data_IF_066683923197
#
_entry.id   IF_066683923197
#
_cell.length_a   1.000
_cell.length_b   1.000
_cell.length_c   1.000
_cell.angle_alpha   90.00
_cell.angle_beta   90.00
_cell.angle_gamma   90.00
#
_symmetry.space_group_name_H-M   'P 1'
#
loop_
_entity.id
_entity.type
_entity.pdbx_description
1 polymer ?
#
# COMPACT_ATOMS: atom_id res chain seq x y z
N UNK A 1 5.32 4.54 41.59
CA UNK A 1 4.40 5.24 41.04
C UNK A 1 4.13 5.52 39.31
N UNK A 2 3.92 5.08 38.53
CA UNK A 2 4.29 4.84 36.83
C UNK A 2 2.83 6.03 36.71
N UNK A 3 3.70 7.28 36.10
CA UNK A 3 3.14 8.52 35.55
C UNK A 3 1.81 8.26 34.93
N UNK A 4 0.31 7.95 35.37
CA UNK A 4 -0.65 7.58 34.54
C UNK A 4 -1.44 8.71 33.75
N UNK A 5 -0.41 10.45 33.87
CA UNK A 5 -1.05 11.06 33.40
C UNK A 5 -1.31 11.39 31.67
N UNK A 6 -0.01 10.77 31.58
CA UNK A 6 0.35 11.80 29.46
C UNK A 6 -0.69 11.18 29.28
N UNK A 7 -1.17 9.50 29.24
CA UNK A 7 -2.26 8.98 28.31
C UNK A 7 -3.94 9.13 28.45
N UNK A 8 -3.92 9.85 30.06
CA UNK A 8 -5.02 10.18 30.05
C UNK A 8 -5.24 11.50 28.99
N UNK A 9 -4.00 12.54 29.37
CA UNK A 9 -4.57 13.99 28.61
C UNK A 9 -4.35 13.52 26.67
N UNK A 10 -3.96 12.61 26.65
CA UNK A 10 -4.01 12.52 24.93
C UNK A 10 -5.56 11.66 24.89
N UNK A 11 -6.10 10.82 25.73
CA UNK A 11 -6.99 10.35 25.28
C UNK A 11 -8.48 11.81 25.31
N UNK A 12 -8.15 12.38 26.18
CA UNK A 12 -8.97 13.70 26.19
C UNK A 12 -8.95 14.47 24.88
N UNK A 13 -7.46 15.06 24.98
CA UNK A 13 -7.46 15.68 23.48
C UNK A 13 -7.83 14.85 22.10
N UNK A 14 -7.95 13.33 22.68
CA UNK A 14 -7.77 12.70 20.75
C UNK A 14 -9.49 12.72 20.62
N UNK A 15 -10.43 12.59 21.51
CA UNK A 15 -11.78 12.83 22.00
C UNK A 15 -11.82 14.26 21.56
N UNK A 16 -11.37 15.13 22.28
CA UNK A 16 -11.59 16.96 21.72
C UNK A 16 -11.37 16.96 19.83
N UNK A 17 -10.31 16.05 19.56
CA UNK A 17 -9.84 16.31 18.25
C UNK A 17 -11.23 15.56 17.27
N UNK A 18 -11.47 14.38 17.58
CA UNK A 18 -12.37 13.77 17.03
C UNK A 18 -13.52 14.48 16.68
N UNK A 19 -13.90 14.98 18.11
CA UNK A 19 -15.41 15.83 18.03
C UNK A 19 -15.16 17.30 16.80
N UNK A 20 -13.84 17.70 16.84
CA UNK A 20 -13.89 18.91 15.85
C UNK A 20 -13.53 18.75 14.48
N UNK A 21 -13.01 17.45 13.98
CA UNK A 21 -12.58 17.25 12.51
C UNK A 21 -13.66 16.02 12.12
N UNK A 22 -14.48 15.28 13.21
CA UNK A 22 -15.03 14.57 12.52
C UNK A 22 -14.42 13.10 12.02
N UNK A 23 -12.87 12.99 11.99
CA UNK A 23 -11.90 11.78 12.10
C UNK A 23 -11.07 11.87 12.93
N UNK A 24 -10.18 10.68 13.01
CA UNK A 24 -9.06 10.56 13.95
C UNK A 24 -7.98 11.62 14.12
N UNK A 25 -6.98 11.71 14.80
CA UNK A 25 -5.72 12.23 14.78
C UNK A 25 -4.90 11.15 14.06
N UNK A 26 -4.49 11.05 12.53
CA UNK A 26 -3.44 10.68 12.28
C UNK A 26 -2.27 11.21 12.24
N UNK A 27 -1.31 11.24 12.47
CA UNK A 27 0.12 11.12 13.00
C UNK A 27 1.10 10.18 12.29
N UNK A 28 2.15 10.48 11.69
CA UNK A 28 3.44 9.32 11.76
C UNK A 28 4.21 9.18 13.29
N UNK A 29 4.00 8.19 13.73
CA UNK A 29 4.53 8.20 15.40
C UNK A 29 5.99 7.72 15.21
N UNK A 30 6.54 7.50 14.32
CA UNK A 30 7.88 6.65 14.34
C UNK A 30 9.27 7.58 14.99
N UNK A 31 9.78 7.19 16.00
CA UNK A 31 10.72 8.00 16.11
C UNK A 31 9.73 9.34 17.13
N UNK A 32 9.07 9.21 17.77
CA UNK A 32 8.30 10.61 17.93
C UNK A 32 8.29 9.93 20.07
N UNK A 33 7.73 10.97 20.75
CA UNK A 33 7.67 10.75 22.09
C UNK A 33 6.36 11.16 22.43
N UNK A 34 5.62 10.88 23.37
CA UNK A 34 4.60 10.61 23.76
C UNK A 34 4.22 12.39 23.89
N UNK A 35 5.30 13.20 24.54
CA UNK A 35 4.88 14.36 24.97
C UNK A 35 5.26 14.96 23.38
N UNK A 36 6.00 15.35 22.49
CA UNK A 36 5.60 15.79 20.89
C UNK A 36 4.45 15.30 20.32
N UNK A 37 3.97 14.20 20.68
CA UNK A 37 2.85 13.70 20.01
C UNK A 37 1.57 14.53 20.39
N UNK A 38 1.26 14.79 21.72
CA UNK A 38 0.62 15.16 22.40
C UNK A 38 0.71 17.07 21.93
N UNK A 39 1.66 17.52 22.02
CA UNK A 39 1.94 19.22 21.94
C UNK A 39 1.29 18.82 20.36
N UNK A 40 1.81 18.32 19.50
CA UNK A 40 1.33 18.35 17.89
C UNK A 40 -0.40 18.13 17.91
N UNK A 41 -0.51 17.17 18.54
CA UNK A 41 -2.20 17.55 18.56
C UNK A 41 -2.58 18.22 19.13
N UNK A 42 -2.70 19.41 19.64
CA UNK A 42 -2.81 20.52 20.45
C UNK A 42 -2.78 21.72 19.99
N UNK A 43 -1.68 21.66 19.10
CA UNK A 43 -1.43 22.52 17.91
C UNK A 43 -2.16 22.64 16.68
N UNK A 44 -2.23 21.07 16.20
CA UNK A 44 -3.33 20.54 15.16
C UNK A 44 -4.52 21.61 15.89
N UNK A 45 -5.04 20.56 17.07
CA UNK A 45 -6.40 21.00 17.60
C UNK A 45 -6.51 22.34 17.39
N UNK A 46 -5.71 23.67 16.45
CA UNK A 46 -5.98 25.48 16.45
C UNK A 46 -6.32 25.35 14.69
N UNK A 47 -6.07 24.28 13.93
CA UNK A 47 -5.90 24.19 12.53
C UNK A 47 -7.45 24.66 12.20
N UNK A 48 -7.57 25.09 10.93
CA UNK A 48 -8.99 24.78 10.10
C UNK A 48 -9.35 23.47 9.57
N UNK A 49 -10.44 22.72 9.37
CA UNK A 49 -10.80 21.60 9.28
C UNK A 49 -10.21 21.18 7.94
N UNK A 50 -10.03 22.05 6.79
CA UNK A 50 -9.30 22.05 5.04
C UNK A 50 -8.18 21.93 5.36
N UNK A 51 -7.25 22.95 6.22
CA UNK A 51 -5.62 22.60 6.21
C UNK A 51 -5.48 21.27 6.97
N UNK A 52 -6.53 20.52 8.06
CA UNK A 52 -6.28 19.91 9.21
C UNK A 52 -6.29 18.48 7.78
N UNK A 53 -7.22 18.31 7.38
CA UNK A 53 -7.75 16.87 6.36
C UNK A 53 -6.43 17.10 5.58
N UNK A 54 -5.90 18.06 5.01
CA UNK A 54 -4.60 17.78 3.85
C UNK A 54 -3.50 17.09 4.80
N UNK A 55 -3.26 17.47 6.02
CA UNK A 55 -2.31 17.23 6.72
C UNK A 55 -2.32 16.20 7.53
N UNK A 56 -3.72 15.55 7.83
CA UNK A 56 -3.98 14.10 8.26
C UNK A 56 -3.37 12.85 6.65
N UNK A 57 -3.60 13.65 5.46
CA UNK A 57 -3.40 12.97 4.06
C UNK A 57 -2.28 12.86 4.45
N UNK A 58 -1.49 14.23 4.26
CA UNK A 58 0.26 13.88 4.39
C UNK A 58 0.65 12.49 5.47
N UNK A 59 0.01 12.51 6.86
CA UNK A 59 0.23 11.56 7.89
C UNK A 59 -0.21 10.18 7.29
N UNK A 60 -1.00 10.09 6.97
CA UNK A 60 -1.38 8.72 6.15
C UNK A 60 -0.40 7.99 5.01
N UNK A 61 0.47 9.27 4.01
CA UNK A 61 1.10 9.07 3.42
C UNK A 61 2.48 8.36 3.70
N UNK A 62 2.80 9.09 4.90
CA UNK A 62 4.00 8.72 5.90
C UNK A 62 4.17 7.51 6.12
N UNK A 63 3.04 7.29 6.83
CA UNK A 63 2.81 5.89 7.50
C UNK A 63 2.87 4.68 6.69
N UNK A 64 2.05 5.06 5.03
CA UNK A 64 2.34 3.89 4.25
C UNK A 64 3.53 3.92 3.69
N UNK A 65 4.12 4.94 3.36
CA UNK A 65 5.89 4.77 2.75
C UNK A 65 6.29 4.17 3.86
N UNK A 66 6.23 4.28 5.17
CA UNK A 66 7.39 3.11 6.21
C UNK A 66 6.60 1.94 5.92
N UNK A 67 5.14 1.59 5.92
CA UNK A 67 5.31 -0.06 5.96
C UNK A 67 5.36 -0.45 4.51
N UNK A 68 5.80 0.37 3.49
CA UNK A 68 5.87 -0.42 2.14
C UNK A 68 7.16 -0.62 2.48
N UNK A 69 8.19 0.30 2.77
CA UNK A 69 9.56 0.31 3.19
C UNK A 69 10.12 -0.94 4.18
N UNK A 70 9.23 -1.17 4.71
CA UNK A 70 9.34 -2.47 5.72
C UNK A 70 9.04 -3.61 5.10
N UNK A 71 8.24 -3.72 4.11
CA UNK A 71 7.80 -4.65 3.55
C UNK A 71 9.10 -5.14 2.47
N UNK A 72 9.85 -4.55 2.21
CA UNK A 72 10.82 -4.77 1.12
C UNK A 72 11.92 -4.96 1.68
N UNK A 73 12.20 -4.09 2.81
CA UNK A 73 13.39 -4.26 3.32
C UNK A 73 13.50 -5.36 4.04
N UNK A 74 12.28 -6.35 4.59
CA UNK A 74 12.20 -7.44 5.13
C UNK A 74 12.51 -8.73 4.70
N UNK A 75 11.95 -8.84 3.01
CA UNK A 75 12.71 -9.59 2.15
C UNK A 75 13.72 -10.18 1.80
N UNK A 76 14.83 -8.61 2.09
CA UNK A 76 16.45 -8.85 1.87
C UNK A 76 17.07 -9.93 2.62
N UNK A 77 16.23 -10.34 3.89
CA UNK A 77 16.65 -11.16 5.28
C UNK A 77 16.28 -12.26 5.04
N UNK A 78 15.06 -12.52 4.30
CA UNK A 78 15.12 -13.86 4.07
C UNK A 78 15.75 -14.96 3.34
N UNK A 79 16.70 -14.68 2.75
CA UNK A 79 17.22 -15.22 1.48
C UNK A 79 18.49 -15.63 1.94
N UNK A 80 18.77 -15.52 3.43
CA UNK A 80 20.12 -16.62 4.04
C UNK A 80 20.16 -16.78 5.48
N UNK A 81 18.96 -17.93 5.61
CA UNK A 81 19.16 -18.70 6.22
C UNK A 81 18.42 -20.00 5.63
N UNK A 82 19.88 -21.02 5.27
CA UNK A 82 19.56 -22.20 4.69
C UNK A 82 18.98 -23.22 6.22
N UNK A 83 18.21 -23.90 6.22
CA UNK A 83 17.68 -24.67 6.69
C UNK A 83 16.84 -25.60 6.25
N UNK A 84 17.28 -26.94 5.76
CA UNK A 84 16.67 -27.59 4.88
C UNK A 84 15.41 -28.12 5.15
N UNK A 85 14.52 -28.19 4.41
CA UNK A 85 13.37 -29.07 4.90
C UNK A 85 13.11 -29.40 3.53
N UNK A 86 12.65 -30.99 3.32
CA UNK A 86 12.06 -31.69 2.25
C UNK A 86 10.86 -31.06 1.42
N UNK A 87 11.07 -31.11 -0.10
CA UNK A 87 10.74 -31.21 -1.13
C UNK A 87 8.67 -31.84 -0.75
N UNK A 88 8.26 -30.53 -0.83
CA UNK A 88 6.52 -31.12 -1.71
C UNK A 88 6.46 -29.48 -3.13
N UNK A 89 6.14 -30.19 -3.87
CA UNK A 89 6.01 -29.73 -5.46
C UNK A 89 4.97 -28.43 -5.16
N UNK A 90 5.33 -27.52 -5.24
CA UNK A 90 3.71 -26.62 -6.06
C UNK A 90 4.58 -25.83 -7.08
N UNK A 91 4.89 -25.76 -8.49
CA UNK A 91 5.08 -25.02 -9.11
C UNK A 91 4.41 -24.11 -10.16
N UNK A 92 4.19 -23.42 -8.63
CA UNK A 92 3.17 -21.87 -9.37
C UNK A 92 3.36 -20.49 -8.13
N UNK A 93 4.32 -20.14 -7.86
CA UNK A 93 4.63 -18.77 -6.98
C UNK A 93 5.81 -18.30 -7.32
N UNK A 94 6.83 -18.74 -8.25
CA UNK A 94 7.66 -17.92 -8.86
C UNK A 94 7.34 -17.00 -9.91
N UNK A 95 6.57 -17.20 -10.31
CA UNK A 95 6.12 -16.33 -11.43
C UNK A 95 5.88 -15.02 -11.94
N UNK A 96 5.31 -14.47 -10.30
CA UNK A 96 4.38 -13.23 -10.26
C UNK A 96 5.22 -12.36 -9.67
N UNK A 97 6.35 -12.76 -9.60
CA UNK A 97 7.51 -11.56 -9.12
C UNK A 97 8.63 -10.94 -9.80
N UNK A 98 8.98 -11.90 -10.85
CA UNK A 98 9.63 -12.23 -12.45
C UNK A 98 9.11 -10.83 -13.38
N UNK A 99 7.40 -10.79 -12.98
CA UNK A 99 6.86 -10.06 -13.78
C UNK A 99 7.00 -8.37 -13.46
N UNK A 100 7.28 -8.39 -12.10
CA UNK A 100 7.05 -6.85 -11.53
C UNK A 100 8.65 -6.79 -12.05
N UNK A 101 9.90 -7.97 -11.29
CA UNK A 101 10.89 -7.11 -12.16
C UNK A 101 11.53 -7.16 -13.29
N UNK A 102 10.76 -7.69 -14.43
CA UNK A 102 11.16 -7.26 -15.57
C UNK A 102 10.62 -5.69 -16.11
N UNK A 103 9.74 -5.19 -15.10
CA UNK A 103 9.07 -4.11 -15.49
C UNK A 103 10.79 -2.67 -15.39
N UNK A 104 11.21 -3.18 -14.03
CA UNK A 104 12.33 -2.34 -13.38
C UNK A 104 13.04 -1.90 -13.87
N UNK A 105 13.80 -3.38 -14.88
CA UNK A 105 15.23 -3.25 -15.03
C UNK A 105 15.00 -2.95 -16.77
N UNK A 106 13.95 -2.98 -17.36
CA UNK A 106 14.36 -2.20 -18.63
C UNK A 106 14.58 -0.76 -18.79
N UNK A 107 14.85 -0.36 -18.08
CA UNK A 107 15.26 1.16 -18.13
C UNK A 107 16.98 1.51 -18.33
N UNK A 108 17.47 -0.14 -17.78
CA UNK A 108 18.99 0.21 -18.42
C UNK A 108 19.30 -1.16 -19.02
N UNK A 109 19.55 -1.27 -20.14
CA UNK A 109 20.70 -1.77 -21.21
C UNK A 109 19.90 -2.35 -22.52
N UNK A 110 20.24 -1.76 -23.41
CA UNK A 110 20.39 -1.62 -24.82
C UNK A 110 21.25 -2.52 -25.19
N UNK A 111 21.04 -3.62 -25.70
CA UNK A 111 21.75 -3.92 -27.38
C UNK A 111 20.93 -5.99 -27.64
N UNK A 112 20.77 -5.36 -29.07
CA UNK A 112 20.73 -6.48 -29.91
C UNK A 112 19.51 -7.55 -29.47
N UNK A 113 18.59 -7.97 -30.40
CA UNK A 113 17.53 -9.32 -31.17
C UNK A 113 16.29 -8.74 -31.03
N UNK A 114 16.01 -8.58 -31.96
CA UNK A 114 14.76 -8.16 -33.16
C UNK A 114 13.32 -7.84 -32.60
N UNK A 115 12.95 -7.14 -33.46
CA UNK A 115 11.63 -5.80 -33.00
C UNK A 115 10.38 -6.57 -33.32
N UNK A 116 9.70 -6.79 -31.87
CA UNK A 116 8.45 -6.89 -31.70
C UNK A 116 7.82 -5.46 -30.78
N UNK A 117 8.53 -4.49 -31.39
CA UNK A 117 7.95 -3.37 -30.21
C UNK A 117 6.29 -3.05 -30.11
N UNK A 118 5.72 -4.07 -28.88
CA UNK A 118 4.77 -3.56 -28.04
C UNK A 118 5.22 -2.15 -27.55
N UNK A 119 4.23 -1.15 -27.91
CA UNK A 119 4.33 0.56 -28.24
C UNK A 119 4.13 0.61 -25.93
N UNK A 120 4.82 1.02 -25.77
CA UNK A 120 4.44 1.14 -23.96
C UNK A 120 3.28 1.53 -24.08
N UNK A 121 2.16 0.89 -23.25
CA UNK A 121 0.76 1.75 -22.61
C UNK A 121 1.10 2.31 -21.65
N UNK A 122 0.69 3.41 -22.02
CA UNK A 122 0.62 4.68 -20.89
C UNK A 122 -0.73 4.01 -20.07
N UNK A 123 -0.98 3.04 -19.72
CA UNK A 123 -2.23 2.90 -19.15
C UNK A 123 -2.09 1.71 -18.36
N UNK A 124 -2.30 1.11 -17.37
CA UNK A 124 -2.55 0.28 -16.57
C UNK A 124 -3.74 -0.81 -17.55
N UNK A 125 -3.42 -2.10 -17.35
CA UNK A 125 -3.87 -3.04 -17.58
C UNK A 125 -5.32 -3.25 -17.43
N UNK A 126 -6.27 -3.49 -18.28
CA UNK A 126 -7.43 -3.57 -17.53
C UNK A 126 -8.01 -5.41 -17.23
N UNK A 127 -8.14 -5.28 -16.49
CA UNK A 127 -8.58 -6.79 -16.33
C UNK A 127 -9.57 -7.09 -15.49
N UNK A 128 -10.88 -8.36 -15.83
CA UNK A 128 -11.83 -9.05 -15.93
C UNK A 128 -12.05 -10.41 -15.03
N UNK A 129 -13.07 -10.85 -14.45
CA UNK A 129 -12.99 -11.96 -13.87
C UNK A 129 -14.46 -12.84 -14.13
N UNK A 130 -15.15 -13.52 -14.75
CA UNK A 130 -16.32 -14.34 -14.82
C UNK A 130 -16.38 -15.39 -13.38
N UNK A 131 -17.40 -15.62 -12.79
CA UNK A 131 -17.64 -16.51 -11.96
C UNK A 131 -19.36 -16.94 -12.17
N UNK A 132 -19.12 -19.00 -11.88
CA UNK A 132 -20.34 -19.23 -12.00
C UNK A 132 -20.97 -19.10 -10.51
N UNK A 133 -21.69 -18.83 -10.02
CA UNK A 133 -22.04 -18.60 -8.62
C UNK A 133 -23.21 -19.29 -8.08
N UNK A 134 -23.63 -20.26 -9.48
CA UNK A 134 -24.53 -21.54 -8.75
C UNK A 134 -23.34 -22.76 -8.41
N UNK A 135 -22.33 -22.83 -8.96
CA UNK A 135 -20.92 -23.96 -8.75
C UNK A 135 -20.11 -23.25 -8.20
N UNK A 136 -19.87 -22.32 -7.74
CA UNK A 136 -18.92 -21.04 -6.94
C UNK A 136 -17.54 -21.15 -7.30
N UNK A 137 -17.19 -21.54 -8.71
CA UNK A 137 -15.99 -21.54 -9.55
C UNK A 137 -16.42 -20.43 -10.54
N UNK A 138 -14.90 -20.53 -11.24
CA UNK A 138 -14.60 -19.93 -12.41
C UNK A 138 -15.32 -20.08 -14.26
N UNK A 139 -15.78 -19.17 -14.39
CA UNK A 139 -16.91 -19.58 -15.51
C UNK A 139 -16.05 -19.59 -16.78
N UNK A 140 -15.85 -21.01 -16.62
CA UNK A 140 -14.82 -21.70 -17.72
C UNK A 140 -15.77 -21.68 -18.98
N UNK A 141 -15.03 -21.42 -20.41
CA UNK A 141 -15.85 -21.42 -21.70
C UNK A 141 -16.49 -20.49 -22.04
N UNK A 142 -17.23 -19.03 -21.11
CA UNK A 142 -17.75 -17.97 -21.69
C UNK A 142 -16.63 -17.17 -21.94
N UNK A 143 -17.63 -16.81 -23.41
CA UNK A 143 -16.83 -15.88 -24.64
C UNK A 143 -17.23 -14.29 -23.91
N UNK A 144 -15.95 -13.70 -24.14
CA UNK A 144 -16.35 -12.15 -23.77
C UNK A 144 -15.27 -11.35 -24.70
N UNK A 145 -15.81 -10.37 -24.97
CA UNK A 145 -15.63 -9.57 -26.35
C UNK A 145 -15.50 -8.49 -25.83
N UNK A 146 -14.89 -7.51 -25.74
CA UNK A 146 -14.39 -6.02 -25.61
C UNK A 146 -14.15 -4.88 -26.36
N UNK A 147 -14.86 -4.31 -26.41
CA UNK A 147 -15.08 -3.03 -27.70
C UNK A 147 -14.57 -1.81 -27.04
N UNK A 148 -13.83 -0.92 -28.06
CA UNK A 148 -13.56 0.39 -27.48
C UNK A 148 -14.85 1.06 -28.02
N UNK A 149 -15.65 1.83 -27.06
CA UNK A 149 -16.34 2.94 -27.17
C UNK A 149 -16.19 3.91 -28.17
N UNK A 150 -16.28 4.46 -28.88
CA UNK A 150 -16.14 5.85 -30.26
C UNK A 150 -17.30 6.66 -29.82
N UNK A 151 -16.71 7.56 -29.03
CA UNK A 151 -17.99 8.30 -28.64
C UNK A 151 -19.27 9.28 -29.87
N UNK A 152 -19.95 9.01 -29.91
CA UNK A 152 -21.08 9.83 -30.73
C UNK A 152 -21.17 11.23 -30.66
#
# INVERSE_FOLDING_TARGET
>A
MVSSWPSQVLAEWNARYKQKFGHIFIICASGRSTVELLAELKRRCSNRPIVEIEIAAAGQMKVTELRLANLFSTKARATSTGVLYPTVDTQKAGDRVSIIGARITADSEAVAGKPSRVPAQNRPPITTHVLDTAKESPAAGIEVNLEMWKGT
#
